data_IF_540176390376
#
_entry.id   IF_540176390376
#
_cell.length_a   1.000
_cell.length_b   1.000
_cell.length_c   1.000
_cell.angle_alpha   90.00
_cell.angle_beta   90.00
_cell.angle_gamma   90.00
#
_symmetry.space_group_name_H-M   'P 1'
#
loop_
_entity.id
_entity.type
_entity.pdbx_description
1 polymer ?
#
# COMPACT_ATOMS: atom_id res chain seq x y z
N UNK A 1 11.05 1.53 4.18
CA UNK A 1 9.49 2.32 4.25
C UNK A 1 10.13 3.06 3.25
N UNK A 2 9.37 3.26 1.82
CA UNK A 2 10.01 4.35 1.26
C UNK A 2 9.30 5.87 1.59
N UNK A 3 10.37 7.28 1.14
CA UNK A 3 9.71 8.28 1.56
C UNK A 3 8.52 8.77 0.62
N UNK A 4 7.38 9.31 1.00
CA UNK A 4 6.21 10.22 0.11
C UNK A 4 5.74 10.83 0.46
N UNK A 5 5.24 11.80 -0.30
CA UNK A 5 5.04 13.41 -0.60
C UNK A 5 3.77 13.26 0.65
N UNK A 6 3.35 14.51 1.63
CA UNK A 6 1.89 14.92 1.76
C UNK A 6 0.53 14.45 1.06
N UNK A 7 0.29 14.47 0.26
CA UNK A 7 -0.91 13.93 -0.92
C UNK A 7 -1.03 12.83 -1.16
N UNK A 8 0.44 12.13 -1.07
CA UNK A 8 0.49 10.70 -1.22
C UNK A 8 -0.04 9.70 0.19
N UNK A 9 0.82 10.35 1.30
CA UNK A 9 0.45 9.70 2.37
C UNK A 9 -1.40 10.06 2.83
N UNK A 10 -1.67 11.11 2.07
CA UNK A 10 -3.36 10.83 2.56
C UNK A 10 -4.10 10.08 1.49
N UNK A 11 -3.65 10.03 0.02
CA UNK A 11 -4.20 9.29 -0.50
C UNK A 11 -3.80 7.50 -0.28
N UNK A 12 -2.79 7.50 0.53
CA UNK A 12 -2.23 6.06 1.24
C UNK A 12 -3.21 5.41 2.16
N UNK A 13 -3.32 6.86 3.17
CA UNK A 13 -4.35 6.69 4.22
C UNK A 13 -5.79 5.99 4.22
N UNK A 14 -5.94 7.11 2.59
CA UNK A 14 -8.01 6.77 2.45
C UNK A 14 -7.95 5.46 1.66
N UNK A 15 -6.66 4.73 1.02
CA UNK A 15 -6.73 3.58 0.43
C UNK A 15 -7.08 2.28 1.29
N UNK A 16 -6.01 2.29 2.47
CA UNK A 16 -5.71 1.51 3.36
C UNK A 16 -7.22 1.55 4.47
N UNK A 17 -7.86 2.65 4.46
CA UNK A 17 -9.35 2.51 5.06
C UNK A 17 -10.42 2.12 4.73
N UNK A 18 -10.28 2.41 3.10
CA UNK A 18 -10.97 1.24 2.74
C UNK A 18 -10.82 -0.21 2.61
N UNK A 19 -9.68 -0.87 2.22
CA UNK A 19 -9.37 -2.00 2.58
C UNK A 19 -9.68 -2.81 4.11
N UNK A 20 -9.42 -1.97 4.68
CA UNK A 20 -9.87 -2.40 6.77
C UNK A 20 -11.50 -2.71 6.54
N UNK A 21 -12.16 -1.07 5.63
CA UNK A 21 -13.56 -0.85 6.04
C UNK A 21 -14.36 -2.31 5.31
N UNK A 22 -13.87 -2.47 3.76
CA UNK A 22 -14.14 -3.64 3.15
C UNK A 22 -13.88 -5.62 3.73
N UNK A 23 -13.36 -5.31 4.72
CA UNK A 23 -12.42 -6.57 5.50
C UNK A 23 -11.78 -7.20 4.57
N UNK A 24 -10.78 -6.97 3.18
CA UNK A 24 -9.91 -7.48 2.80
C UNK A 24 -8.21 -7.05 3.45
N UNK A 25 -8.16 -6.48 4.15
CA UNK A 25 -6.84 -6.56 4.92
C UNK A 25 -6.82 -6.47 6.47
N UNK A 26 -6.28 -6.80 7.24
CA UNK A 26 -6.06 -6.43 8.68
C UNK A 26 -5.14 -5.52 9.70
N UNK A 27 -4.59 -5.31 10.75
CA UNK A 27 -3.53 -5.14 11.37
C UNK A 27 -3.10 -6.25 11.72
N UNK A 28 -1.62 -5.97 11.30
CA UNK A 28 -0.77 -7.07 11.81
C UNK A 28 0.57 -7.27 12.34
N UNK A 29 0.90 -8.11 13.64
CA UNK A 29 2.09 -8.07 14.16
C UNK A 29 3.08 -9.06 13.04
N UNK A 30 3.06 -9.02 12.46
CA UNK A 30 3.59 -10.56 11.20
C UNK A 30 5.77 -9.29 11.05
N UNK A 31 6.48 -10.18 11.55
CA UNK A 31 7.65 -10.58 11.35
C UNK A 31 8.07 -9.67 9.63
N UNK A 32 7.51 -9.50 8.93
CA UNK A 32 7.53 -9.95 7.52
C UNK A 32 6.39 -8.21 7.43
N UNK A 33 7.54 -7.42 6.68
CA UNK A 33 6.91 -6.39 5.84
C UNK A 33 7.23 -5.84 5.09
N UNK A 34 6.45 -5.10 4.12
CA UNK A 34 6.69 -5.10 2.13
C UNK A 34 6.46 -3.64 2.21
N UNK A 35 7.40 -2.62 1.63
CA UNK A 35 6.80 -1.33 1.32
C UNK A 35 5.89 -0.98 0.34
N UNK A 36 5.06 0.03 0.66
CA UNK A 36 3.82 0.03 -0.46
C UNK A 36 4.34 1.16 -1.65
N UNK A 37 3.83 1.27 -3.01
CA UNK A 37 4.30 2.26 -3.59
C UNK A 37 2.72 3.05 -4.26
N UNK A 38 2.94 4.02 -4.42
CA UNK A 38 1.94 4.86 -5.16
C UNK A 38 2.13 5.34 -6.41
N UNK A 39 0.90 4.64 -7.67
CA UNK A 39 0.99 4.93 -8.65
C UNK A 39 -0.19 5.78 -9.44
N UNK A 40 0.39 6.89 -9.85
CA UNK A 40 -0.95 7.79 -10.55
C UNK A 40 -1.73 7.21 -11.95
N UNK A 41 -2.60 7.10 -11.75
CA UNK A 41 -3.66 6.42 -13.01
C UNK A 41 -3.64 7.47 -14.04
N UNK A 42 -4.27 6.98 -15.33
CA UNK A 42 -4.60 8.07 -16.29
C UNK A 42 -5.74 8.72 -15.76
N UNK A 43 -6.59 8.13 -15.05
CA UNK A 43 -7.64 8.85 -14.57
C UNK A 43 -7.81 9.96 -13.22
N UNK A 44 -6.30 9.80 -13.09
CA UNK A 44 -6.38 11.06 -11.85
C UNK A 44 -5.58 10.00 -10.70
N UNK A 45 -6.73 9.44 -10.63
CA UNK A 45 -6.75 8.37 -8.81
C UNK A 45 -5.01 7.95 -8.56
N UNK A 46 -4.69 7.68 -7.56
CA UNK A 46 -3.97 6.87 -7.25
C UNK A 46 -4.13 5.21 -7.18
N UNK A 47 -3.20 4.54 -7.25
CA UNK A 47 -3.27 3.15 -7.22
C UNK A 47 -2.46 2.81 -6.28
N UNK A 48 -2.57 2.32 -5.07
CA UNK A 48 -1.41 1.32 -4.30
C UNK A 48 -1.35 0.22 -4.71
N UNK A 49 0.20 -0.31 -4.42
CA UNK A 49 0.75 -1.08 -5.00
C UNK A 49 1.72 -1.76 -3.69
N UNK A 50 1.34 -2.77 -3.49
CA UNK A 50 3.02 -3.18 -2.46
C UNK A 50 3.73 -4.05 -3.02
N UNK A 51 5.11 -3.53 -2.70
CA UNK A 51 6.21 -4.07 -3.40
C UNK A 51 6.92 -6.04 -2.52
N UNK A 52 5.75 -6.62 -3.74
CA UNK A 52 6.30 -8.06 -3.15
C UNK A 52 7.33 -9.04 -3.94
N UNK A 53 8.70 -8.00 -4.62
CA UNK A 53 9.55 -8.51 -5.26
C UNK A 53 10.56 -9.54 -4.25
N UNK A 54 10.63 -9.02 -3.13
CA UNK A 54 12.09 -9.99 -1.94
C UNK A 54 11.12 -11.14 -1.74
N UNK A 55 9.76 -11.03 -1.60
CA UNK A 55 8.41 -12.18 -1.19
C UNK A 55 8.64 -13.13 -2.39
N UNK A 56 8.67 -13.01 -3.26
CA UNK A 56 8.10 -13.71 -4.77
C UNK A 56 9.31 -14.25 -4.96
N UNK A 57 10.83 -13.65 -4.40
CA UNK A 57 11.98 -14.38 -4.63
C UNK A 57 12.30 -15.40 -3.77
N UNK A 58 11.54 -15.84 -2.67
CA UNK A 58 11.94 -16.98 -1.89
C UNK A 58 10.62 -17.70 -1.62
N UNK A 59 9.71 -17.30 -2.52
CA UNK A 59 8.31 -18.02 -2.80
C UNK A 59 8.10 -19.25 -3.76
#
# INVERSE_FOLDING_TARGET
PYKISLEQSLALKKEINKLIEHGLIVPSHSPWAFPVLLVKKKSGDWRMCVDYRKLNEVT
#
